data_IF_905532290464
#
_entry.id   IF_905532290464
#
_cell.length_a   1.000
_cell.length_b   1.000
_cell.length_c   1.000
_cell.angle_alpha   90.00
_cell.angle_beta   90.00
_cell.angle_gamma   90.00
#
_symmetry.space_group_name_H-M   'P 1'
#
loop_
_entity.id
_entity.type
_entity.pdbx_description
1 polymer ?
#
# COMPACT_ATOMS: atom_id res chain seq x y z
N UNK A 1 -0.82 -32.28 34.50
CA UNK A 1 -1.31 -33.10 32.71
C UNK A 1 -0.31 -33.08 31.72
N UNK A 2 0.65 -34.06 31.33
CA UNK A 2 1.31 -34.61 30.30
C UNK A 2 -0.13 -34.19 29.23
N UNK A 3 0.94 -33.56 27.88
CA UNK A 3 0.21 -33.49 26.98
C UNK A 3 0.33 -34.34 25.61
N UNK A 4 -0.08 -35.34 25.23
CA UNK A 4 0.62 -36.24 24.32
C UNK A 4 1.49 -35.66 22.67
N UNK A 5 2.37 -36.17 22.42
CA UNK A 5 2.98 -35.74 21.54
C UNK A 5 2.37 -34.90 19.83
N UNK A 6 1.19 -36.09 20.01
CA UNK A 6 0.08 -36.31 18.60
C UNK A 6 -0.92 -34.62 19.56
N UNK A 7 -0.86 -34.47 20.49
CA UNK A 7 -2.07 -33.45 20.68
C UNK A 7 -0.81 -31.99 20.32
N UNK A 8 -0.07 -31.74 21.27
CA UNK A 8 1.15 -30.61 20.57
C UNK A 8 1.19 -30.80 19.09
N UNK A 9 1.51 -31.95 18.26
CA UNK A 9 1.67 -30.95 16.76
C UNK A 9 0.54 -30.71 15.93
N UNK A 10 -0.98 -31.29 17.09
CA UNK A 10 -2.16 -30.90 16.28
C UNK A 10 -1.97 -29.65 17.10
N UNK A 11 -1.72 -28.80 17.85
CA UNK A 11 -1.78 -27.51 18.07
C UNK A 11 -1.39 -26.25 17.42
N UNK A 12 0.10 -26.88 17.13
CA UNK A 12 0.87 -26.37 16.31
C UNK A 12 0.86 -25.94 15.08
N UNK A 13 0.11 -27.03 14.26
CA UNK A 13 -0.35 -27.10 13.27
C UNK A 13 -1.43 -26.32 12.86
N UNK A 14 -2.17 -26.14 13.76
CA UNK A 14 -3.25 -24.83 14.32
C UNK A 14 -2.81 -23.96 14.15
N UNK A 15 -1.83 -23.51 15.03
CA UNK A 15 -1.15 -22.00 15.41
C UNK A 15 -0.81 -21.74 14.30
N UNK A 16 0.23 -22.23 13.15
CA UNK A 16 0.65 -21.85 12.44
C UNK A 16 -0.30 -21.52 11.05
N UNK A 17 -1.60 -22.57 10.81
CA UNK A 17 -2.21 -22.09 9.94
C UNK A 17 -2.86 -20.85 9.94
N UNK A 18 -3.32 -20.53 11.13
CA UNK A 18 -3.95 -19.29 12.26
C UNK A 18 -3.01 -18.00 11.73
N UNK A 19 -1.46 -18.54 11.89
CA UNK A 19 -1.17 -17.26 11.82
C UNK A 19 -0.80 -16.97 10.51
N UNK A 20 -0.57 -17.69 9.30
CA UNK A 20 -0.87 -17.87 8.24
C UNK A 20 -2.33 -17.09 7.01
N UNK A 21 -2.94 -17.68 7.95
CA UNK A 21 -4.16 -16.83 7.55
C UNK A 21 -4.21 -14.79 7.74
N UNK A 22 -3.78 -14.58 9.15
CA UNK A 22 -3.74 -13.21 9.71
C UNK A 22 -2.61 -12.63 8.71
N UNK A 23 -1.73 -13.41 8.33
CA UNK A 23 -0.30 -12.30 8.02
C UNK A 23 -0.68 -12.91 6.16
N UNK A 24 -2.01 -13.44 5.70
CA UNK A 24 -2.05 -13.37 4.53
C UNK A 24 -3.81 -12.06 4.41
N UNK A 25 -4.33 -12.34 5.08
CA UNK A 25 -5.61 -11.05 5.48
C UNK A 25 -4.56 -9.86 5.31
N UNK A 26 -3.25 -9.79 6.29
CA UNK A 26 -3.27 -8.73 6.44
C UNK A 26 -2.17 -7.85 5.12
N UNK A 27 -1.56 -8.84 4.79
CA UNK A 27 -0.76 -8.70 3.13
C UNK A 27 -1.80 -7.99 1.95
N UNK A 28 -2.55 -8.90 2.36
CA UNK A 28 -4.02 -8.12 0.96
C UNK A 28 -4.20 -7.05 0.98
N UNK A 29 -4.83 -6.50 2.01
CA UNK A 29 -5.10 -5.78 3.54
C UNK A 29 -3.82 -4.09 2.70
N UNK A 30 -2.75 -4.80 2.96
CA UNK A 30 -1.83 -3.55 2.50
C UNK A 30 -2.07 -3.26 0.80
N UNK A 31 -2.12 -4.14 0.20
CA UNK A 31 -2.09 -4.13 -1.22
C UNK A 31 -3.09 -3.58 -1.54
N UNK A 32 -4.39 -3.28 -0.95
CA UNK A 32 -5.23 -2.69 -1.40
C UNK A 32 -4.84 -1.17 -1.45
N UNK A 33 -4.60 -1.01 0.09
CA UNK A 33 -4.28 0.42 0.34
C UNK A 33 -3.36 1.07 -0.73
N UNK A 34 -2.58 0.13 -1.27
CA UNK A 34 -1.27 1.03 -2.41
C UNK A 34 -2.06 1.06 -4.12
N UNK A 35 -2.65 -0.10 -4.11
CA UNK A 35 -3.44 -0.44 -5.49
C UNK A 35 -4.64 1.42 -5.60
N UNK A 36 -5.15 1.47 -4.66
CA UNK A 36 -5.91 3.06 -4.55
C UNK A 36 -5.35 4.08 -4.85
N UNK A 37 -3.74 4.52 -3.75
CA UNK A 37 -3.14 5.37 -3.75
C UNK A 37 -2.49 5.75 -4.68
N UNK A 38 -1.44 4.45 -5.96
CA UNK A 38 -1.51 4.68 -7.04
C UNK A 38 -2.68 5.25 -7.87
N UNK A 39 -3.38 4.28 -8.06
CA UNK A 39 -4.65 5.29 -8.75
C UNK A 39 -5.33 6.47 -8.48
N UNK A 40 -5.24 6.95 -7.84
CA UNK A 40 -5.27 8.12 -7.34
C UNK A 40 -4.11 9.31 -7.69
N UNK A 41 -2.92 8.92 -7.55
CA UNK A 41 -1.78 9.84 -8.27
C UNK A 41 -1.50 9.71 -9.49
N UNK A 42 -2.04 8.25 -10.49
CA UNK A 42 -2.08 8.46 -12.11
C UNK A 42 -3.19 9.43 -12.50
N UNK A 43 -4.18 9.97 -11.59
CA UNK A 43 -5.40 11.18 -12.31
C UNK A 43 -6.33 10.22 -12.80
N UNK A 44 -6.20 9.49 -13.80
CA UNK A 44 -7.17 8.68 -14.65
C UNK A 44 -6.90 6.45 -14.37
N UNK A 45 -8.06 6.26 -14.11
CA UNK A 45 -7.68 4.49 -13.83
C UNK A 45 -7.78 4.08 -15.43
N UNK A 46 -6.95 4.24 -16.14
CA UNK A 46 -6.50 4.19 -17.60
C UNK A 46 -6.60 2.20 -17.57
N UNK A 47 -7.28 1.66 -18.52
CA UNK A 47 -7.84 -0.18 -18.53
C UNK A 47 -6.38 -0.54 -18.15
N UNK A 48 -5.05 -0.15 -18.72
CA UNK A 48 -4.02 -0.91 -19.20
C UNK A 48 -3.16 -0.25 -17.50
N UNK A 49 -3.41 0.31 -17.01
CA UNK A 49 -3.01 0.56 -15.91
C UNK A 49 -3.24 -0.30 -14.90
N UNK A 50 -4.59 -0.34 -14.41
CA UNK A 50 -5.42 -1.02 -13.72
C UNK A 50 -5.17 -2.63 -13.95
N UNK A 51 -5.21 -3.37 -15.37
CA UNK A 51 -4.96 -4.55 -15.69
C UNK A 51 -3.21 -4.87 -15.07
N UNK A 52 -2.41 -4.14 -15.68
CA UNK A 52 -0.97 -4.20 -14.89
C UNK A 52 -1.01 -4.35 -13.19
N UNK A 53 -1.77 -2.96 -12.24
CA UNK A 53 -2.02 -3.27 -11.23
C UNK A 53 -2.63 -4.63 -10.68
N UNK A 54 -3.53 -5.24 -11.47
CA UNK A 54 -4.31 -6.31 -11.17
C UNK A 54 -3.05 -7.91 -11.54
N UNK A 55 -3.09 -7.74 -12.58
CA UNK A 55 -1.42 -8.83 -12.79
C UNK A 55 -0.68 -8.91 -11.74
N UNK A 56 0.39 -7.36 -11.61
CA UNK A 56 1.22 -7.62 -10.17
C UNK A 56 0.86 -8.07 -8.65
N UNK A 57 -0.50 -7.17 -8.35
CA UNK A 57 -1.04 -7.69 -7.26
C UNK A 57 -1.84 -9.10 -6.57
N UNK A 58 -2.50 -9.30 -7.70
CA UNK A 58 -3.18 -10.91 -7.61
C UNK A 58 -2.66 -11.94 -8.03
N UNK A 59 -2.13 -11.88 -9.45
CA UNK A 59 -1.68 -13.30 -10.22
C UNK A 59 -0.14 -13.18 -9.86
N UNK A 60 0.62 -12.24 -10.30
CA UNK A 60 2.62 -12.84 -10.26
C UNK A 60 2.63 -12.31 -9.10
N UNK A 61 2.20 -11.29 -8.13
CA UNK A 61 2.48 -10.75 -6.58
C UNK A 61 4.11 -10.07 -6.76
N UNK A 62 4.59 -9.71 -8.23
CA UNK A 62 5.97 -9.13 -8.15
C UNK A 62 6.84 -8.18 -7.67
N UNK A 63 7.14 -8.51 -6.19
CA UNK A 63 7.48 -7.86 -5.01
C UNK A 63 8.55 -6.99 -5.47
N UNK A 64 9.08 -6.68 -6.60
CA UNK A 64 9.92 -5.68 -7.33
C UNK A 64 8.89 -4.54 -7.76
N UNK A 65 7.77 -4.99 -8.69
CA UNK A 65 7.05 -4.45 -9.39
C UNK A 65 6.44 -3.51 -8.49
N UNK A 66 5.66 -4.25 -6.83
CA UNK A 66 4.75 -3.77 -6.01
C UNK A 66 6.13 -2.50 -5.14
N UNK A 67 7.41 -2.99 -5.23
CA UNK A 67 8.38 -2.12 -4.62
C UNK A 67 8.36 -0.48 -5.69
N UNK A 68 8.75 -0.88 -6.54
CA UNK A 68 8.67 0.71 -7.60
C UNK A 68 7.44 1.40 -7.76
N UNK A 69 6.56 0.69 -7.77
CA UNK A 69 4.77 1.37 -7.37
C UNK A 69 4.71 1.84 -6.06
N UNK A 70 5.49 1.29 -5.23
CA UNK A 70 5.54 2.05 -3.68
C UNK A 70 5.88 3.21 -3.83
N UNK A 71 7.29 3.15 -4.16
CA UNK A 71 8.33 4.20 -4.04
C UNK A 71 7.75 5.64 -5.32
N UNK A 72 7.19 5.17 -6.80
CA UNK A 72 6.35 6.33 -7.62
C UNK A 72 5.35 7.00 -6.25
N UNK A 73 4.66 6.23 -5.28
CA UNK A 73 3.39 7.03 -4.71
C UNK A 73 4.54 7.86 -4.12
N UNK A 74 5.27 7.20 -3.12
CA UNK A 74 5.52 8.40 -2.16
C UNK A 74 6.56 9.14 -2.58
N UNK A 75 7.37 9.14 -3.58
CA UNK A 75 7.49 10.35 -4.49
C UNK A 75 7.00 11.20 -4.85
N UNK A 76 5.78 11.24 -5.05
CA UNK A 76 4.56 11.63 -5.40
C UNK A 76 4.22 12.50 -4.46
N UNK A 77 3.93 11.87 -3.68
CA UNK A 77 3.19 12.51 -2.45
C UNK A 77 4.33 13.44 -1.73
N UNK A 78 4.96 13.19 -1.60
CA UNK A 78 6.80 14.14 -1.16
C UNK A 78 6.83 15.66 -2.17
N UNK A 79 6.63 15.12 -3.81
CA UNK A 79 6.61 16.36 -4.65
C UNK A 79 5.37 17.13 -4.01
N UNK A 80 3.98 16.76 -4.08
CA UNK A 80 2.74 17.39 -3.67
C UNK A 80 2.88 18.04 -2.71
N UNK A 81 3.36 17.43 -1.51
CA UNK A 81 3.31 18.04 -0.18
C UNK A 81 4.33 19.27 -0.44
N UNK A 82 5.43 19.23 -0.76
CA UNK A 82 6.59 20.35 -1.04
C UNK A 82 5.72 21.19 -1.97
N UNK A 83 4.90 21.34 -3.28
CA UNK A 83 5.06 22.08 -3.97
C UNK A 83 3.03 22.59 -3.39
N UNK A 84 2.53 22.37 -2.10
CA UNK A 84 1.72 23.20 -1.39
C UNK A 84 2.29 24.08 -0.85
N UNK A 85 3.40 23.51 0.28
CA UNK A 85 4.06 24.12 0.79
C UNK A 85 4.69 25.55 0.45
N UNK A 86 5.24 25.27 -0.72
CA UNK A 86 5.81 26.04 -1.64
C UNK A 86 4.61 27.45 -1.85
N UNK A 87 3.78 26.57 -2.38
CA UNK A 87 2.52 27.83 -2.94
C UNK A 87 2.29 28.21 -0.88
N UNK A 88 1.91 27.82 -0.20
CA UNK A 88 1.50 28.55 0.84
C UNK A 88 2.40 29.31 1.47
N UNK A 89 3.54 29.14 1.57
CA UNK A 89 4.73 30.28 1.56
C UNK A 89 4.55 31.51 0.46
N UNK A 90 4.13 30.99 -0.32
CA UNK A 90 4.30 32.48 -1.34
C UNK A 90 2.89 32.84 -1.32
N UNK A 91 1.79 32.66 -1.01
CA UNK A 91 0.47 32.91 -0.46
C UNK A 91 0.58 33.94 1.41
N UNK A 92 1.62 33.61 1.63
CA UNK A 92 1.81 34.23 2.85
C UNK A 92 2.71 35.50 2.71
N UNK A 93 3.37 35.48 1.68
CA UNK A 93 4.36 36.19 1.68
C UNK A 93 3.92 37.62 0.46
N UNK A 94 2.69 37.31 -0.37
CA UNK A 94 1.99 38.27 -0.83
C UNK A 94 1.26 39.02 0.11
N UNK A 95 1.78 40.43 0.36
CA UNK A 95 0.75 41.06 1.09
C UNK A 95 -0.13 41.29 0.28
N UNK A 96 -1.51 41.21 1.23
CA UNK A 96 -2.95 41.65 0.64
C UNK A 96 -2.89 42.56 -0.71
N UNK A 97 -2.85 41.81 -1.52
CA UNK A 97 -4.12 42.77 -2.66
C UNK A 97 -5.51 42.57 -2.41
N UNK A 98 -5.74 44.04 -2.18
CA UNK A 98 -6.60 43.67 -0.95
C UNK A 98 -8.12 43.48 -1.39
N UNK A 99 -9.20 43.26 -0.41
CA UNK A 99 -10.17 43.89 -0.36
C UNK A 99 -10.28 44.23 1.35
#
# INVERSE_FOLDING_TARGET
MTYSRSYLVQVTIVELFLFSLVHNAWQLKRGWRLKYRYVLMSGNADAKTLDRLENCFEWNRDRKLIWKIRKEVEDFERWTEKKVAEMLRAKRQQPGVGK
#
